data_IF_105790883223
#
_entry.id   IF_105790883223
#
_cell.length_a   1.000
_cell.length_b   1.000
_cell.length_c   1.000
_cell.angle_alpha   90.00
_cell.angle_beta   90.00
_cell.angle_gamma   90.00
#
_symmetry.space_group_name_H-M   'P 1'
#
loop_
_entity.id
_entity.type
_entity.pdbx_description
1 polymer ?
#
# COMPACT_ATOMS: atom_id res chain seq x y z
N UNK A 1 1.91 -16.42 21.04
CA UNK A 1 2.76 -15.67 20.66
C UNK A 1 1.78 -15.10 19.75
N UNK A 2 2.00 -13.33 19.36
CA UNK A 2 1.55 -12.62 17.89
C UNK A 2 2.57 -13.00 16.85
N UNK A 3 1.67 -13.12 15.86
CA UNK A 3 1.83 -13.35 14.32
C UNK A 3 1.14 -12.22 13.74
N UNK A 4 1.92 -11.23 12.96
CA UNK A 4 1.27 -10.35 12.09
C UNK A 4 1.80 -10.99 10.42
N UNK A 5 0.78 -11.29 9.63
CA UNK A 5 0.80 -12.09 8.65
C UNK A 5 1.52 -10.83 7.74
N UNK A 6 0.72 -9.65 7.66
CA UNK A 6 1.23 -8.83 6.61
C UNK A 6 1.34 -7.10 7.21
N UNK A 7 2.61 -6.57 7.57
CA UNK A 7 3.09 -5.55 7.89
C UNK A 7 3.34 -4.51 7.27
N UNK A 8 2.82 -3.20 7.09
CA UNK A 8 2.97 -2.26 6.13
C UNK A 8 3.43 -1.35 7.03
N UNK A 9 4.60 -0.15 6.53
CA UNK A 9 5.42 0.83 7.05
C UNK A 9 4.94 1.94 5.98
N UNK A 10 4.04 2.69 6.12
CA UNK A 10 3.94 3.86 5.15
C UNK A 10 4.43 5.05 6.45
N UNK A 11 3.50 5.99 5.79
CA UNK A 11 3.78 7.75 6.14
C UNK A 11 4.40 8.48 5.19
N UNK A 12 5.08 9.77 5.32
CA UNK A 12 5.60 10.90 4.47
C UNK A 12 6.34 9.83 3.49
N UNK A 13 7.87 9.67 3.87
CA UNK A 13 8.28 8.80 3.18
C UNK A 13 9.52 8.10 3.68
N UNK A 14 8.84 7.04 4.29
CA UNK A 14 9.84 5.81 5.22
C UNK A 14 10.93 5.57 4.85
N UNK A 15 11.69 5.84 3.79
CA UNK A 15 13.20 5.89 3.61
C UNK A 15 13.88 7.27 3.98
N UNK A 16 13.38 8.31 4.69
CA UNK A 16 13.79 9.37 5.23
C UNK A 16 13.81 8.70 6.62
N UNK A 17 13.02 8.14 7.45
CA UNK A 17 13.01 8.07 8.78
C UNK A 17 14.26 7.02 8.89
N UNK A 18 15.67 7.56 10.13
CA UNK A 18 16.85 7.48 9.91
C UNK A 18 17.11 5.58 10.73
N UNK A 19 16.11 5.46 11.09
CA UNK A 19 16.10 4.24 12.55
C UNK A 19 15.05 2.91 11.80
N UNK A 20 14.44 3.44 10.28
CA UNK A 20 13.61 2.03 9.88
C UNK A 20 14.22 0.54 9.93
N UNK A 21 15.59 0.55 9.65
CA UNK A 21 16.01 -0.88 9.46
C UNK A 21 15.87 -1.49 11.05
N UNK A 22 15.97 -0.62 11.98
CA UNK A 22 15.59 -1.17 13.63
C UNK A 22 13.92 -1.59 13.34
N UNK A 23 13.49 -0.78 13.15
CA UNK A 23 11.67 -0.51 13.08
C UNK A 23 11.77 -2.37 12.40
N UNK A 24 12.37 -2.37 11.18
CA UNK A 24 12.23 -3.81 10.78
C UNK A 24 12.12 -4.63 11.29
N UNK A 25 13.72 -4.73 12.09
CA UNK A 25 14.58 -5.86 13.11
C UNK A 25 13.72 -5.92 14.33
N UNK A 26 13.05 -4.82 15.01
CA UNK A 26 11.82 -5.08 16.13
C UNK A 26 10.75 -5.98 15.56
N UNK A 27 10.11 -5.57 13.82
CA UNK A 27 8.83 -6.27 13.60
C UNK A 27 9.45 -7.68 13.22
N UNK A 28 10.17 -7.95 13.00
CA UNK A 28 10.94 -9.57 12.56
C UNK A 28 11.01 -10.21 14.17
N UNK A 29 11.60 -9.93 14.60
CA UNK A 29 12.05 -10.12 16.28
C UNK A 29 10.01 -10.55 16.96
N UNK A 30 9.46 -9.42 16.98
CA UNK A 30 8.43 -9.63 18.39
C UNK A 30 7.31 -9.52 16.92
N UNK A 31 7.08 -9.66 15.29
CA UNK A 31 5.86 -9.79 14.64
C UNK A 31 5.93 -11.06 13.99
N UNK A 32 7.03 -11.56 13.22
CA UNK A 32 7.38 -12.67 12.74
C UNK A 32 6.72 -12.29 11.51
N UNK A 33 6.44 -11.17 10.50
CA UNK A 33 5.94 -11.07 9.17
C UNK A 33 6.08 -11.88 8.29
N UNK A 34 5.14 -12.59 7.32
CA UNK A 34 5.34 -13.04 6.46
C UNK A 34 5.61 -12.30 5.35
N UNK A 35 5.25 -11.08 5.10
CA UNK A 35 5.57 -10.24 4.07
C UNK A 35 5.44 -8.58 5.45
N UNK A 36 6.83 -7.86 4.46
CA UNK A 36 6.96 -6.57 5.10
C UNK A 36 6.73 -5.52 3.69
N UNK A 37 6.03 -4.74 3.85
CA UNK A 37 5.47 -4.12 2.84
C UNK A 37 6.02 -2.24 3.24
N UNK A 38 6.49 -1.58 2.08
CA UNK A 38 6.70 -0.16 2.27
C UNK A 38 6.77 0.01 0.86
N UNK A 39 5.50 1.39 0.81
CA UNK A 39 5.55 2.40 -0.17
C UNK A 39 6.84 3.53 -0.48
N UNK A 40 6.93 4.12 -1.25
CA UNK A 40 8.19 5.20 -1.39
C UNK A 40 7.90 6.27 -2.30
N UNK A 41 8.02 7.14 -2.40
CA UNK A 41 7.57 8.58 -3.43
C UNK A 41 9.02 8.06 -4.30
N UNK A 42 10.40 7.31 -4.15
CA UNK A 42 11.17 6.89 -4.88
C UNK A 42 12.05 8.50 -5.11
N UNK A 43 11.96 9.73 -4.41
CA UNK A 43 13.10 10.49 -4.51
C UNK A 43 14.27 10.60 -4.32
N UNK A 44 14.50 9.80 -3.58
CA UNK A 44 15.89 9.47 -2.81
C UNK A 44 16.72 8.22 -3.41
N UNK A 45 17.24 8.04 -4.72
CA UNK A 45 17.20 6.49 -5.06
C UNK A 45 18.44 5.91 -4.54
N UNK A 46 20.04 6.68 -4.11
CA UNK A 46 20.44 6.08 -3.30
C UNK A 46 20.79 6.02 -1.89
N UNK A 47 19.94 6.88 -1.42
CA UNK A 47 19.20 6.43 0.07
C UNK A 47 18.58 5.29 0.16
N UNK A 48 17.25 4.87 -0.61
CA UNK A 48 16.43 3.85 -1.08
C UNK A 48 17.02 2.41 -0.75
N UNK A 49 18.28 2.41 -2.44
CA UNK A 49 18.83 1.52 -2.47
C UNK A 49 19.76 1.13 -1.15
N UNK A 50 20.63 1.97 -0.37
CA UNK A 50 21.36 1.73 0.43
C UNK A 50 20.78 0.84 1.72
N UNK A 51 19.26 1.30 2.18
CA UNK A 51 18.53 0.74 3.29
C UNK A 51 18.10 -0.01 3.22
N UNK A 52 17.63 -0.39 1.63
CA UNK A 52 16.92 -1.35 1.32
C UNK A 52 18.17 -2.73 1.35
N UNK A 53 19.08 -2.89 0.95
CA UNK A 53 20.10 -3.37 1.01
C UNK A 53 20.48 -3.93 2.74
N UNK A 54 20.56 -2.66 3.01
CA UNK A 54 20.39 -3.48 5.10
C UNK A 54 19.45 -4.05 5.22
N UNK A 55 18.02 -3.82 4.88
CA UNK A 55 17.33 -4.23 5.27
C UNK A 55 16.86 -5.86 5.13
N UNK A 56 17.53 -5.99 3.70
CA UNK A 56 17.73 -7.64 3.22
C UNK A 56 18.90 -8.06 3.91
N UNK A 57 19.86 -7.50 4.28
CA UNK A 57 20.58 -8.15 5.13
C UNK A 57 20.29 -9.17 6.47
N UNK A 58 18.88 -7.95 7.29
CA UNK A 58 18.80 -8.45 8.34
C UNK A 58 17.61 -9.24 7.78
N UNK A 59 16.56 -9.26 6.60
CA UNK A 59 16.07 -10.25 6.77
C UNK A 59 16.66 -11.53 6.46
N UNK A 60 17.68 -11.80 5.36
CA UNK A 60 18.19 -13.08 5.36
C UNK A 60 18.65 -13.89 6.77
N UNK A 61 19.15 -12.76 7.45
CA UNK A 61 19.70 -13.07 8.70
C UNK A 61 18.71 -13.67 9.73
N UNK A 62 18.06 -13.14 10.18
CA UNK A 62 16.82 -13.24 11.31
C UNK A 62 15.66 -13.69 10.85
N UNK A 63 15.23 -13.98 9.41
CA UNK A 63 13.89 -14.61 9.41
C UNK A 63 13.75 -14.43 7.93
N UNK A 64 14.52 -15.24 7.35
CA UNK A 64 15.08 -15.72 5.88
C UNK A 64 13.22 -16.24 4.96
N UNK A 65 12.21 -16.71 5.70
CA UNK A 65 11.30 -16.44 5.17
C UNK A 65 10.34 -15.52 4.96
N UNK A 66 10.91 -14.01 5.50
CA UNK A 66 9.83 -12.92 5.50
C UNK A 66 10.52 -12.39 3.88
N UNK A 67 9.18 -12.11 3.28
CA UNK A 67 9.62 -11.33 2.08
C UNK A 67 9.30 -9.69 2.02
N UNK A 68 10.14 -8.98 1.33
CA UNK A 68 10.01 -7.76 1.58
C UNK A 68 9.72 -7.30 0.22
N UNK A 69 8.50 -6.52 0.04
CA UNK A 69 7.72 -5.71 -0.82
C UNK A 69 8.53 -4.38 -0.70
N UNK A 70 8.78 -3.46 -1.94
CA UNK A 70 9.09 -2.31 -2.06
C UNK A 70 8.43 -1.82 -3.26
N UNK A 71 7.36 -0.89 -3.02
CA UNK A 71 6.53 -0.24 -3.97
C UNK A 71 6.63 1.50 -4.37
N UNK A 72 7.53 2.04 -5.15
CA UNK A 72 7.20 2.75 -5.61
C UNK A 72 6.43 3.69 -6.27
N UNK A 73 5.72 4.35 -5.98
CA UNK A 73 4.82 5.62 -6.36
C UNK A 73 4.78 5.75 -8.25
N UNK A 74 4.03 5.08 -8.98
CA UNK A 74 4.28 5.46 -10.27
C UNK A 74 2.61 5.97 -10.88
N UNK A 75 2.57 6.95 -11.15
CA UNK A 75 0.55 7.29 -11.36
C UNK A 75 0.94 8.00 -13.04
N UNK A 76 1.50 8.12 -13.59
CA UNK A 76 2.02 8.45 -15.12
C UNK A 76 3.28 8.58 -15.73
N UNK A 77 3.20 8.78 -17.01
CA UNK A 77 4.51 8.71 -17.69
C UNK A 77 5.19 9.78 -17.98
N UNK A 78 6.82 9.93 -17.60
CA UNK A 78 7.16 11.58 -18.01
C UNK A 78 6.96 12.40 -17.28
N UNK A 79 7.10 13.72 -17.56
CA UNK A 79 6.94 14.88 -16.98
C UNK A 79 5.24 14.82 -17.00
N UNK A 80 3.96 13.99 -17.00
CA UNK A 80 2.78 13.47 -16.70
C UNK A 80 3.01 13.74 -15.04
N UNK A 81 3.64 12.57 -14.57
CA UNK A 81 4.32 11.96 -13.45
C UNK A 81 4.53 13.31 -12.60
N UNK A 82 5.90 14.05 -12.80
CA UNK A 82 5.84 15.31 -11.99
C UNK A 82 4.88 16.12 -11.60
N UNK A 83 4.03 16.03 -12.67
CA UNK A 83 2.69 17.39 -12.76
C UNK A 83 1.81 16.33 -11.71
N UNK A 84 1.68 15.18 -11.79
CA UNK A 84 0.81 14.46 -10.63
C UNK A 84 1.13 14.51 -9.36
N UNK A 85 2.31 14.54 -9.23
CA UNK A 85 3.17 14.33 -8.05
C UNK A 85 3.36 15.48 -7.63
N UNK A 86 3.49 16.39 -8.15
CA UNK A 86 4.03 17.71 -7.84
C UNK A 86 5.02 18.56 -7.45
N UNK A 87 6.28 17.33 -8.12
CA UNK A 87 7.47 17.57 -8.00
C UNK A 87 8.17 17.44 -9.51
N UNK A 88 9.04 18.38 -10.30
CA UNK A 88 9.93 18.73 -11.10
C UNK A 88 10.81 17.55 -10.72
N UNK A 89 11.44 16.57 -11.92
CA UNK A 89 12.04 15.46 -11.67
C UNK A 89 12.11 14.31 -11.11
N UNK A 90 10.53 14.25 -10.34
CA UNK A 90 10.65 12.86 -9.81
C UNK A 90 10.72 11.83 -10.95
N UNK A 91 9.87 11.54 -12.23
CA UNK A 91 10.15 10.59 -13.25
C UNK A 91 11.42 10.13 -13.45
N UNK A 92 12.23 10.56 -13.44
CA UNK A 92 13.95 10.58 -13.69
C UNK A 92 14.39 9.86 -12.15
N UNK A 93 14.48 10.32 -11.12
CA UNK A 93 14.39 9.67 -9.75
C UNK A 93 13.36 8.44 -9.62
N UNK A 94 12.39 8.00 -9.98
CA UNK A 94 11.38 7.08 -9.99
C UNK A 94 12.21 5.69 -10.81
N UNK A 95 12.38 6.06 -11.47
CA UNK A 95 13.22 5.42 -13.13
C UNK A 95 14.54 5.32 -11.86
N UNK A 96 15.24 5.87 -12.09
CA UNK A 96 16.99 5.67 -11.75
C UNK A 96 16.14 4.52 -10.30
N UNK A 97 15.32 4.63 -9.31
CA UNK A 97 14.92 4.11 -8.13
C UNK A 97 14.71 2.44 -8.49
N UNK A 98 13.77 2.84 -9.62
CA UNK A 98 13.13 0.96 -10.01
C UNK A 98 14.64 0.30 -10.42
N UNK A 99 15.40 1.40 -11.08
CA UNK A 99 16.26 0.40 -11.78
C UNK A 99 17.26 0.23 -10.69
N UNK A 100 17.68 0.78 -9.46
CA UNK A 100 18.92 0.22 -8.14
C UNK A 100 18.01 -0.86 -7.74
N UNK A 101 17.04 -0.93 -7.12
CA UNK A 101 15.97 -1.54 -6.74
C UNK A 101 16.07 -2.89 -7.75
N UNK A 102 15.75 -3.46 -8.99
CA UNK A 102 16.29 -4.36 -9.20
C UNK A 102 17.30 -4.84 -9.42
N UNK A 103 18.56 -4.48 -9.58
CA UNK A 103 19.99 -4.53 -9.26
C UNK A 103 20.07 -5.07 -7.52
N UNK A 104 19.54 -4.60 -7.16
CA UNK A 104 19.41 -5.35 -5.19
C UNK A 104 18.94 -6.27 -5.60
N UNK A 105 17.77 -6.74 -6.15
CA UNK A 105 16.90 -7.88 -6.30
C UNK A 105 18.10 -9.23 -6.73
N UNK A 106 18.57 -8.61 -7.49
CA UNK A 106 19.57 -10.30 -8.40
C UNK A 106 20.05 -10.81 -7.34
N UNK A 107 20.62 -10.02 -6.14
CA UNK A 107 21.16 -10.64 -5.10
C UNK A 107 20.39 -11.29 -3.55
N UNK A 108 19.36 -10.79 -3.71
CA UNK A 108 18.07 -10.79 -3.08
C UNK A 108 16.78 -11.38 -2.68
N UNK A 109 16.64 -13.24 -3.15
CA UNK A 109 15.60 -13.78 -3.77
C UNK A 109 13.95 -12.80 -3.31
N UNK A 110 14.46 -12.59 -1.96
CA UNK A 110 13.15 -12.14 -1.24
C UNK A 110 12.37 -11.07 -1.03
N UNK A 111 13.10 -9.83 -1.86
CA UNK A 111 12.94 -8.85 -2.28
C UNK A 111 12.25 -8.80 -3.78
N UNK A 112 10.75 -8.28 -3.42
CA UNK A 112 9.99 -7.67 -4.45
C UNK A 112 9.97 -6.49 -5.01
N UNK A 113 10.10 -5.82 -6.11
CA UNK A 113 9.79 -4.66 -6.42
C UNK A 113 8.31 -4.65 -7.17
N UNK A 114 7.68 -4.00 -6.99
CA UNK A 114 6.39 -3.94 -7.52
C UNK A 114 6.13 -1.91 -7.54
N UNK A 115 5.34 -1.78 -8.97
CA UNK A 115 4.90 -0.04 -8.84
C UNK A 115 3.57 0.08 -8.14
N UNK A 116 2.93 1.11 -8.03
CA UNK A 116 1.46 1.38 -7.58
C UNK A 116 0.83 2.71 -8.28
N UNK A 117 -0.21 2.57 -9.13
CA UNK A 117 -0.81 3.76 -9.31
C UNK A 117 -2.13 4.15 -8.86
N UNK A 118 -2.17 5.27 -8.24
CA UNK A 118 -3.18 5.97 -7.56
C UNK A 118 -4.42 6.43 -8.47
N UNK A 119 -5.53 5.88 -8.42
CA UNK A 119 -6.12 6.53 -10.26
C UNK A 119 -7.20 7.08 -9.52
N UNK A 120 -6.56 8.65 -9.79
CA UNK A 120 -7.02 10.03 -9.43
C UNK A 120 -7.87 10.42 -10.83
N UNK A 121 -8.50 11.43 -10.38
CA UNK A 121 -9.36 12.62 -11.40
C UNK A 121 -7.93 12.74 -12.06
N UNK A 122 -6.72 13.41 -11.70
CA UNK A 122 -5.33 13.71 -12.64
C UNK A 122 -4.85 12.66 -13.26
N UNK A 123 -4.75 11.38 -13.41
CA UNK A 123 -3.86 10.13 -13.54
C UNK A 123 -5.20 9.41 -14.49
N UNK A 124 -6.66 9.46 -14.18
CA UNK A 124 -7.23 8.58 -14.69
C UNK A 124 -6.84 8.34 -16.27
N UNK A 125 -6.88 9.90 -17.08
CA UNK A 125 -6.61 10.11 -18.43
C UNK A 125 -5.18 9.52 -19.18
N UNK A 126 -4.24 9.52 -18.18
CA UNK A 126 -3.04 8.54 -18.71
C UNK A 126 -2.89 7.23 -18.30
N UNK A 127 -4.08 6.55 -17.83
CA UNK A 127 -3.69 5.43 -17.43
C UNK A 127 -3.85 4.17 -18.30
N UNK A 128 -3.96 4.36 -19.56
CA UNK A 128 -3.48 3.12 -20.38
C UNK A 128 -1.85 3.46 -20.63
N UNK A 129 -1.71 4.59 -21.18
CA UNK A 129 -0.01 4.70 -21.66
C UNK A 129 0.54 4.03 -20.45
N UNK A 130 0.15 4.68 -18.99
CA UNK A 130 0.76 3.80 -17.64
C UNK A 130 1.14 2.83 -17.54
N UNK A 131 -0.42 2.20 -17.99
CA UNK A 131 -0.68 0.65 -17.98
C UNK A 131 0.30 -0.27 -18.87
N UNK A 132 0.45 0.57 -20.19
CA UNK A 132 1.50 -0.13 -21.29
C UNK A 132 3.09 0.16 -20.91
N UNK A 133 3.46 0.96 -20.34
CA UNK A 133 4.50 1.85 -19.99
C UNK A 133 5.28 0.67 -19.02
N UNK A 134 4.24 0.06 -17.94
CA UNK A 134 4.42 -0.55 -16.98
C UNK A 134 5.30 -1.63 -17.19
N UNK A 135 4.37 -2.21 -18.33
CA UNK A 135 5.33 -3.73 -18.65
C UNK A 135 6.47 -3.36 -19.43
N UNK A 136 6.73 -2.88 -19.64
CA UNK A 136 8.89 -2.70 -20.07
C UNK A 136 9.35 -2.32 -18.85
N UNK A 137 9.08 -2.16 -17.48
CA UNK A 137 9.80 -2.20 -16.47
C UNK A 137 10.49 -2.90 -15.72
N UNK A 138 10.17 -4.09 -15.77
CA UNK A 138 10.43 -5.67 -15.49
C UNK A 138 10.28 -5.43 -13.63
N UNK A 139 9.48 -5.28 -13.54
CA UNK A 139 8.81 -5.57 -12.10
C UNK A 139 7.72 -6.55 -11.41
N UNK A 140 8.21 -6.74 -10.73
CA UNK A 140 7.54 -7.99 -10.16
C UNK A 140 5.80 -7.98 -10.05
N UNK A 141 5.47 -6.46 -10.18
CA UNK A 141 4.30 -6.30 -9.96
C UNK A 141 3.56 -5.45 -10.21
N UNK A 142 2.40 -4.70 -10.62
CA UNK A 142 2.11 -3.60 -10.51
C UNK A 142 0.60 -3.41 -10.27
N UNK A 143 -0.39 -2.86 -9.49
CA UNK A 143 -1.31 -2.11 -8.42
C UNK A 143 -1.45 -1.24 -9.16
N UNK A 144 -3.26 -0.89 -9.03
CA UNK A 144 -3.38 -0.02 -9.19
C UNK A 144 -4.51 0.45 -7.97
N UNK A 145 -5.10 1.50 -7.37
CA UNK A 145 -6.03 1.79 -6.63
C UNK A 145 -6.51 3.38 -6.88
N UNK A 146 -7.67 3.24 -6.17
CA UNK A 146 -8.70 4.29 -6.30
C UNK A 146 -8.44 5.37 -5.47
N UNK A 147 -8.32 6.66 -6.35
CA UNK A 147 -7.75 7.93 -4.90
C UNK A 147 -9.22 7.68 -4.01
N UNK A 148 -8.21 7.98 -2.73
CA UNK A 148 -9.68 8.32 -1.16
C UNK A 148 -9.23 9.35 -1.24
N UNK A 149 -9.93 9.77 -0.41
CA UNK A 149 -10.62 10.97 0.19
C UNK A 149 -10.33 10.75 1.68
N UNK A 150 -9.09 11.10 2.52
CA UNK A 150 -8.92 10.99 3.51
C UNK A 150 -8.36 11.76 4.99
N UNK A 151 -8.96 11.81 5.96
CA UNK A 151 -8.62 12.60 7.33
C UNK A 151 -6.71 13.02 7.30
N UNK A 152 -6.65 11.47 7.20
CA UNK A 152 -4.71 11.50 7.42
C UNK A 152 -4.31 12.06 6.21
N UNK A 153 -4.72 12.22 5.63
CA UNK A 153 -3.47 12.96 3.96
C UNK A 153 -4.03 14.04 4.20
N UNK A 154 -5.14 14.84 4.98
CA UNK A 154 -5.26 16.31 4.70
C UNK A 154 -6.16 16.87 3.58
N UNK A 155 -6.54 15.89 2.62
CA UNK A 155 -7.01 15.43 1.46
C UNK A 155 -9.04 15.87 1.46
N UNK A 156 -9.34 15.87 2.62
CA UNK A 156 -10.91 15.78 2.52
C UNK A 156 -11.99 15.94 1.67
N UNK A 157 -11.52 17.45 1.26
CA UNK A 157 -12.15 18.58 0.33
C UNK A 157 -11.59 18.33 -0.84
N UNK A 158 -10.56 17.77 -0.88
CA UNK A 158 -10.30 18.07 -2.37
C UNK A 158 -10.75 16.85 -3.28
N UNK A 159 -10.57 17.34 -5.02
CA UNK A 159 -11.59 16.66 -6.04
C UNK A 159 -10.79 15.01 -6.81
N UNK A 160 -10.02 14.50 -5.98
CA UNK A 160 -8.64 13.83 -6.34
C UNK A 160 -9.75 12.11 -6.52
N UNK A 161 -11.27 11.97 -6.13
CA UNK A 161 -11.20 10.62 -5.94
C UNK A 161 -12.46 10.76 -7.73
N UNK A 162 -12.40 9.85 -8.97
CA UNK A 162 -12.91 9.97 -9.88
C UNK A 162 -14.50 9.61 -9.87
N UNK A 163 -15.22 10.47 -10.78
CA UNK A 163 -16.53 9.89 -10.67
C UNK A 163 -16.77 8.48 -11.20
N UNK A 164 -17.70 7.36 -10.48
CA UNK A 164 -17.80 5.58 -10.89
C UNK A 164 -17.72 5.72 -12.40
N UNK A 165 -18.33 6.65 -13.26
CA UNK A 165 -18.38 6.16 -14.72
C UNK A 165 -17.51 6.34 -15.11
N UNK A 166 -16.38 7.05 -14.76
CA UNK A 166 -15.17 7.62 -15.66
C UNK A 166 -13.64 6.73 -14.92
N UNK A 167 -14.03 6.05 -13.88
CA UNK A 167 -13.58 5.01 -12.74
C UNK A 167 -14.17 3.66 -13.71
N UNK A 168 -14.88 3.66 -14.05
CA UNK A 168 -15.97 2.10 -14.73
C UNK A 168 -15.22 2.40 -16.33
N UNK A 169 -14.98 3.74 -16.67
CA UNK A 169 -14.56 3.20 -18.35
C UNK A 169 -12.81 3.33 -18.31
N UNK A 170 -12.57 3.78 -17.54
CA UNK A 170 -10.96 3.75 -17.46
C UNK A 170 -10.50 2.28 -16.75
N UNK A 171 -11.39 1.44 -15.61
CA UNK A 171 -11.00 0.18 -15.32
C UNK A 171 -11.19 -1.11 -16.07
N UNK A 172 -11.87 -0.94 -17.45
CA UNK A 172 -12.10 -2.25 -17.78
C UNK A 172 -11.04 -2.00 -18.75
N UNK A 173 -10.26 -1.12 -19.48
CA UNK A 173 -9.31 -1.64 -19.93
C UNK A 173 -8.18 -2.32 -19.40
N UNK A 174 -8.72 -2.36 -17.72
CA UNK A 174 -7.26 -3.56 -17.07
C UNK A 174 -7.82 -4.21 -16.26
N UNK A 175 -9.85 -4.80 -16.93
CA UNK A 175 -9.92 -5.69 -16.38
C UNK A 175 -9.94 -7.13 -17.55
N UNK A 176 -10.11 -6.53 -19.08
CA UNK A 176 -9.52 -6.58 -20.15
C UNK A 176 -8.26 -7.62 -20.50
N UNK A 177 -7.55 -7.13 -19.55
CA UNK A 177 -6.10 -7.02 -19.50
C UNK A 177 -5.70 -7.96 -18.45
N UNK A 178 -6.29 -8.20 -17.28
CA UNK A 178 -6.11 -9.25 -17.23
C UNK A 178 -7.10 -10.27 -17.41
N UNK A 179 -8.03 -10.52 -17.71
CA UNK A 179 -8.77 -11.42 -18.37
C UNK A 179 -7.66 -12.31 -19.18
N UNK A 180 -6.87 -11.45 -20.51
CA UNK A 180 -6.00 -11.73 -21.14
C UNK A 180 -4.71 -12.96 -20.77
N UNK A 181 -4.43 -11.77 -19.66
CA UNK A 181 -3.15 -12.73 -18.84
C UNK A 181 -3.21 -13.98 -17.93
N UNK A 182 -5.08 -14.08 -17.23
CA UNK A 182 -5.08 -15.50 -17.17
C UNK A 182 -4.59 -16.57 -17.22
N UNK A 183 -5.18 -16.48 -18.80
CA UNK A 183 -5.09 -17.28 -20.31
C UNK A 183 -3.75 -18.11 -20.23
N UNK A 184 -2.95 -17.57 -19.73
CA UNK A 184 -1.40 -18.39 -19.94
C UNK A 184 -0.54 -17.79 -18.37
N UNK A 185 -1.13 -17.85 -17.41
CA UNK A 185 -0.96 -17.90 -16.08
C UNK A 185 -1.37 -19.57 -15.23
N UNK A 186 0.19 -19.75 -14.31
CA UNK A 186 -0.83 -20.45 -12.99
C UNK A 186 -2.07 -20.25 -12.18
N UNK A 187 -2.48 -21.36 -11.69
CA UNK A 187 -3.69 -21.39 -11.07
C UNK A 187 -3.49 -20.67 -10.10
N UNK A 188 -2.90 -20.21 -9.15
CA UNK A 188 -2.47 -19.41 -7.99
C UNK A 188 -2.47 -18.06 -8.66
N UNK A 189 -1.54 -18.49 -9.39
CA UNK A 189 -1.75 -16.33 -9.92
C UNK A 189 -3.18 -16.22 -10.69
N UNK A 190 -3.74 -17.05 -11.29
CA UNK A 190 -5.92 -16.97 -12.02
C UNK A 190 -6.35 -16.25 -10.28
N UNK A 191 -6.08 -17.15 -9.20
CA UNK A 191 -7.04 -17.25 -8.36
C UNK A 191 -6.43 -15.65 -7.91
N UNK A 192 -5.28 -14.49 -7.87
CA UNK A 192 -4.98 -13.33 -7.48
C UNK A 192 -5.40 -11.91 -8.43
N UNK A 193 -5.77 -12.65 -9.59
CA UNK A 193 -6.53 -12.00 -10.64
C UNK A 193 -7.70 -11.99 -10.54
N UNK A 194 -8.74 -12.73 -10.54
CA UNK A 194 -9.74 -13.35 -10.10
C UNK A 194 -10.29 -12.32 -9.06
N UNK A 195 -9.33 -11.77 -7.92
CA UNK A 195 -9.73 -11.38 -6.93
C UNK A 195 -9.45 -10.02 -7.03
N UNK A 196 -8.48 -9.48 -7.69
CA UNK A 196 -8.37 -8.12 -8.52
C UNK A 196 -9.64 -7.94 -9.17
N UNK A 197 -10.20 -8.38 -9.94
CA UNK A 197 -11.08 -8.31 -10.89
C UNK A 197 -12.67 -8.22 -10.07
N UNK A 198 -12.62 -8.67 -9.34
CA UNK A 198 -13.47 -8.88 -8.11
C UNK A 198 -13.68 -7.02 -6.89
N UNK A 199 -12.12 -6.81 -6.80
CA UNK A 199 -11.90 -5.67 -6.19
C UNK A 199 -12.36 -4.83 -6.84
N UNK A 200 -12.08 -4.46 -8.33
CA UNK A 200 -12.34 -3.43 -9.24
C UNK A 200 -13.78 -2.90 -9.20
N UNK A 201 -14.73 -4.36 -9.59
CA UNK A 201 -16.26 -3.90 -9.10
C UNK A 201 -17.18 -3.57 -8.35
N UNK A 202 -16.42 -4.14 -6.74
CA UNK A 202 -16.49 -3.22 -5.58
C UNK A 202 -16.22 -1.88 -5.85
N UNK A 203 -15.06 -1.59 -6.57
CA UNK A 203 -15.07 0.21 -6.34
C UNK A 203 -16.07 0.81 -6.89
N UNK A 204 -16.59 0.11 -7.99
CA UNK A 204 -17.44 0.80 -8.93
C UNK A 204 -18.51 0.87 -8.54
N UNK A 205 -19.06 -0.14 -7.37
CA UNK A 205 -20.31 0.13 -7.06
C UNK A 205 -20.42 0.76 -5.04
N UNK A 206 -19.02 0.77 -4.69
CA UNK A 206 -18.51 1.98 -3.32
C UNK A 206 -18.88 3.32 -4.36
N UNK A 207 -17.88 3.82 -5.51
CA UNK A 207 -18.21 4.98 -5.75
C UNK A 207 -19.09 5.46 -6.31
N UNK A 208 -20.52 4.43 -6.50
CA UNK A 208 -21.72 4.73 -7.29
C UNK A 208 -22.64 4.63 -5.90
N UNK A 209 -22.34 3.66 -4.95
CA UNK A 209 -23.58 3.70 -3.76
C UNK A 209 -22.74 4.69 -2.78
N UNK A 210 -21.93 5.64 -2.41
CA UNK A 210 -21.03 6.04 -1.00
C UNK A 210 -21.38 5.58 -0.35
N UNK A 211 -21.01 4.03 -0.03
CA UNK A 211 -21.46 3.13 1.33
C UNK A 211 -20.69 1.96 1.28
N UNK A 212 -20.52 1.35 2.33
CA UNK A 212 -19.98 0.13 2.31
C UNK A 212 -20.90 -1.26 1.96
N UNK A 213 -19.99 -1.56 0.97
CA UNK A 213 -20.85 -2.96 -0.07
C UNK A 213 -20.63 -4.02 0.65
N UNK A 214 -19.59 -4.70 1.26
CA UNK A 214 -19.01 -5.76 1.41
C UNK A 214 -18.81 -5.49 3.39
N UNK A 215 -18.79 -6.53 3.97
CA UNK A 215 -19.10 -6.65 5.79
C UNK A 215 -16.87 -6.07 5.67
N UNK A 216 -16.89 -4.93 6.67
CA UNK A 216 -15.72 -4.53 6.65
C UNK A 216 -15.38 -4.96 8.11
N UNK A 217 -13.66 -5.33 8.12
CA UNK A 217 -13.33 -5.90 9.18
C UNK A 217 -11.95 -5.35 9.97
N UNK A 218 -12.32 -3.87 9.63
CA UNK A 218 -11.63 -3.18 10.24
C UNK A 218 -11.42 -2.94 11.97
N UNK A 219 -9.98 -2.86 12.64
CA UNK A 219 -10.01 -2.94 14.05
C UNK A 219 -10.40 -4.80 14.04
N UNK A 220 -10.55 -5.68 13.52
CA UNK A 220 -10.83 -6.84 13.83
C UNK A 220 -9.13 -7.76 12.73
N UNK A 221 -9.50 -7.49 11.89
CA UNK A 221 -8.33 -8.52 11.27
C UNK A 221 -7.08 -7.35 10.99
N UNK A 222 -7.17 -6.04 10.82
CA UNK A 222 -6.17 -4.93 10.86
C UNK A 222 -6.51 -3.90 11.71
N UNK A 223 -5.33 -2.95 12.05
CA UNK A 223 -5.29 -1.99 12.72
C UNK A 223 -4.06 -0.80 11.80
N UNK A 224 -4.43 0.28 12.02
CA UNK A 224 -3.56 1.11 11.20
C UNK A 224 -3.01 1.94 12.99
N UNK A 225 -1.74 2.81 12.95
CA UNK A 225 -1.04 2.99 14.21
C UNK A 225 -0.13 4.39 13.55
N UNK A 226 -0.02 5.24 13.50
CA UNK A 226 0.76 6.86 13.38
C UNK A 226 2.07 6.56 14.27
N UNK A 227 2.89 7.35 13.64
CA UNK A 227 3.79 7.40 14.69
C UNK A 227 3.80 8.11 16.03
N UNK A 228 2.87 8.63 16.18
CA UNK A 228 2.27 9.60 17.67
C UNK A 228 1.99 8.62 18.76
N UNK A 229 1.99 7.24 18.05
CA UNK A 229 0.91 5.94 18.85
C UNK A 229 -0.47 5.89 18.82
N UNK A 230 -0.76 6.77 17.97
CA UNK A 230 -2.87 6.87 17.83
C UNK A 230 -2.94 5.70 17.02
N UNK A 231 -4.09 5.16 17.33
CA UNK A 231 -4.45 3.51 16.91
C UNK A 231 -5.59 3.44 16.34
N UNK A 232 -6.10 3.38 15.18
CA UNK A 232 -7.20 3.43 14.62
C UNK A 232 -7.89 2.46 13.34
N UNK A 233 -8.83 1.50 13.58
CA UNK A 233 -8.98 0.74 12.59
C UNK A 233 -9.06 0.16 11.26
N UNK A 234 -8.50 1.55 10.26
CA UNK A 234 -8.04 1.24 9.55
C UNK A 234 -8.11 3.14 9.15
N UNK A 235 -7.07 3.36 7.95
CA UNK A 235 -7.06 4.84 7.26
C UNK A 235 -7.74 5.62 6.92
N UNK A 236 -8.95 5.12 6.80
CA UNK A 236 -10.08 5.81 6.31
C UNK A 236 -10.93 6.61 7.62
N UNK A 237 -10.92 5.58 8.62
CA UNK A 237 -11.57 5.88 10.04
C UNK A 237 -10.75 6.58 10.84
N UNK A 238 -9.30 7.11 10.46
CA UNK A 238 -8.20 8.06 11.03
C UNK A 238 -8.70 9.27 11.68
N UNK A 239 -8.52 9.64 12.91
CA UNK A 239 -8.74 10.73 13.30
C UNK A 239 -10.27 10.43 13.96
N UNK A 240 -11.56 9.94 13.11
CA UNK A 240 -12.47 10.10 13.60
C UNK A 240 -12.98 9.02 14.51
N UNK A 241 -12.49 7.58 14.34
CA UNK A 241 -12.35 6.33 15.26
C UNK A 241 -11.33 5.98 15.90
N UNK A 242 -10.83 6.73 16.93
CA UNK A 242 -9.29 6.52 17.61
C UNK A 242 -9.90 5.34 18.52
N UNK A 243 -8.86 4.12 18.71
CA UNK A 243 -9.23 3.03 20.03
C UNK A 243 -8.07 3.42 20.67
N UNK A 244 -7.55 4.58 20.57
CA UNK A 244 -6.51 4.66 22.04
C UNK A 244 -5.24 4.80 21.41
N UNK A 245 -4.24 5.60 22.70
CA UNK A 245 -2.82 5.74 21.78
C UNK A 245 -2.10 4.73 22.76
N UNK A 246 -0.74 4.10 22.30
CA UNK A 246 -0.23 3.06 22.83
C UNK A 246 0.35 3.23 24.26
N UNK A 247 0.68 4.89 24.58
CA UNK A 247 1.78 5.11 25.97
C UNK A 247 0.26 5.60 26.72
N UNK A 248 -1.23 5.54 26.77
CA UNK A 248 -1.51 5.12 27.97
C UNK A 248 -1.94 3.67 28.05
N UNK A 249 -1.27 3.17 27.65
CA UNK A 249 -1.65 1.51 27.71
C UNK A 249 -0.04 0.84 28.34
N UNK A 250 1.06 1.24 28.43
CA UNK A 250 2.19 1.71 28.53
C UNK A 250 2.67 0.30 27.69
N UNK A 251 2.28 0.35 26.57
CA UNK A 251 2.79 0.24 24.60
C UNK A 251 2.27 -1.11 25.23
N UNK A 252 1.13 -1.67 25.70
CA UNK A 252 0.28 -3.05 25.83
C UNK A 252 -0.39 -2.70 25.00
N UNK A 253 0.04 -3.05 23.33
CA UNK A 253 -1.26 -3.51 22.47
C UNK A 253 -2.51 -4.34 22.74
N UNK A 254 -2.14 -5.66 23.87
CA UNK A 254 -2.94 -6.39 23.81
C UNK A 254 -4.23 -5.84 24.63
N UNK A 255 -3.67 -4.57 25.36
CA UNK A 255 -5.05 -3.62 26.55
C UNK A 255 -5.91 -2.79 25.42
N UNK A 256 -5.34 -2.42 24.43
CA UNK A 256 -6.09 -1.91 23.37
C UNK A 256 -6.59 -2.74 22.66
N UNK A 257 -6.01 -3.70 21.89
CA UNK A 257 -6.63 -4.57 20.86
C UNK A 257 -8.31 -5.06 21.74
N UNK A 258 -8.31 -5.94 23.08
CA UNK A 258 -8.87 -6.88 23.74
C UNK A 258 -9.70 -5.99 24.64
N UNK A 259 -8.86 -5.25 25.74
CA UNK A 259 -9.53 -4.90 27.14
C UNK A 259 -10.14 -3.55 26.56
N UNK A 260 -9.76 -2.82 25.72
CA UNK A 260 -10.54 -1.16 25.56
C UNK A 260 -12.21 -1.18 25.35
N UNK A 261 -12.67 -0.24 25.95
CA UNK A 261 -13.90 -0.08 25.83
C UNK A 261 -14.25 0.06 24.13
N UNK A 262 -13.32 1.28 23.86
CA UNK A 262 -13.44 2.22 22.67
C UNK A 262 -13.06 1.36 21.72
N UNK A 263 -12.54 0.73 21.34
CA UNK A 263 -11.90 -0.25 21.08
C UNK A 263 -13.14 -1.62 20.29
N UNK A 264 -13.95 -2.02 21.45
CA UNK A 264 -15.30 -2.84 21.34
C UNK A 264 -16.31 -1.82 20.61
N UNK A 265 -16.63 -0.62 21.20
CA UNK A 265 -17.58 0.14 20.96
C UNK A 265 -17.26 0.38 18.85
N UNK A 266 -16.13 0.66 18.48
CA UNK A 266 -15.68 0.73 16.87
C UNK A 266 -16.20 -0.57 15.96
N UNK A 267 -15.70 -1.39 17.00
CA UNK A 267 -15.93 -2.99 16.18
C UNK A 267 -17.38 -3.30 16.37
N UNK A 268 -17.73 -2.69 17.20
CA UNK A 268 -19.50 -2.23 16.56
C UNK A 268 -20.12 -1.48 15.27
N UNK A 269 -19.85 -0.49 15.86
CA UNK A 269 -19.91 0.65 15.17
C UNK A 269 -19.33 0.25 13.61
N UNK A 270 -18.37 -0.58 13.16
CA UNK A 270 -17.93 -0.99 11.86
C UNK A 270 -19.02 -2.23 11.16
N UNK A 271 -19.26 -3.23 12.42
CA UNK A 271 -20.21 -4.17 12.19
C UNK A 271 -21.68 -3.80 11.73
N UNK A 272 -22.24 -2.93 12.69
CA UNK A 272 -23.76 -2.53 12.30
C UNK A 272 -23.81 -1.59 10.88
N UNK A 273 -22.56 -1.03 10.21
CA UNK A 273 -22.87 -0.40 8.86
C UNK A 273 -22.75 -1.57 8.01
#
# INVERSE_FOLDING_TARGET
KNKVYFFNISGGEPFLRPDIDKIIELAIKYLRPAIIHTPTNALTPALIEKKVRKIMEIIEKESPQTHFTIKPSYDAVGKKHDVIRGVEGNWEKLMDTITRLKEVRKDHPNLYVGIGTVISNFSIVHLKETVEFSKTLGVDSYISEVAEQRAEMTNVTDPITPSWKKYEEAIEFFKNESRQQMKSKPLLSRVTLSMRLVYYDLCIQILKQKTQVIPCYGGISNAHMNAYGDMWPCAILAYSKNMGNVRDFDYDFKKIWNKNVKTKEIRKYIHDK
#
